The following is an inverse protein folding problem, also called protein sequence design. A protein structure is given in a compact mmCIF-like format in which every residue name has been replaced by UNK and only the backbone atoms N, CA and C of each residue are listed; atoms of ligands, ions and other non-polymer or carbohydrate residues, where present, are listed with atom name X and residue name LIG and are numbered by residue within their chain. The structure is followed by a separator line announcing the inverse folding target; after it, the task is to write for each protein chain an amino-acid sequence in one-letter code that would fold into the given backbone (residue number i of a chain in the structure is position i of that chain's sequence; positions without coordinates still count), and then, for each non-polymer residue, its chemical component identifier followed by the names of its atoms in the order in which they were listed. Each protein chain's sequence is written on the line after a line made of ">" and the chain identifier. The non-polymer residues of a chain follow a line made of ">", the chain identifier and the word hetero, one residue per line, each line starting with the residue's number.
data_IF_374647866283
#
_entry.id   IF_374647866283
#
_cell.length_a   1.000
_cell.length_b   1.000
_cell.length_c   1.000
_cell.angle_alpha   90.00
_cell.angle_beta   90.00
_cell.angle_gamma   90.00
#
_symmetry.space_group_name_H-M   'P 1'
#
loop_
_entity.id
_entity.type
_entity.pdbx_description
1 polymer ?
#
# COMPACT_ATOMS: atom_id res chain seq x y z
N UNK A 1 -70.31 -75.92 32.53
CA UNK A 1 -69.09 -75.27 33.82
C UNK A 1 -67.82 -75.60 33.23
N UNK A 2 -67.11 -76.78 32.97
CA UNK A 2 -66.29 -77.20 32.73
C UNK A 2 -65.32 -76.05 31.76
N UNK A 3 -66.45 -76.35 30.19
CA UNK A 3 -66.03 -75.78 29.09
C UNK A 3 -66.05 -74.09 29.07
N UNK A 4 -66.96 -73.74 29.81
CA UNK A 4 -66.93 -71.97 30.38
C UNK A 4 -65.42 -71.79 31.36
N UNK A 5 -64.75 -72.40 32.06
CA UNK A 5 -63.99 -72.05 32.67
C UNK A 5 -62.39 -72.55 31.26
N UNK A 6 -62.50 -73.50 30.72
CA UNK A 6 -61.50 -73.51 29.58
C UNK A 6 -61.52 -72.55 28.71
N UNK A 7 -62.67 -71.87 27.87
CA UNK A 7 -62.78 -71.01 27.04
C UNK A 7 -62.36 -69.69 28.11
N UNK A 8 -62.48 -69.35 29.26
CA UNK A 8 -62.04 -68.31 30.26
C UNK A 8 -60.66 -68.16 30.16
N UNK A 9 -59.93 -69.16 30.07
CA UNK A 9 -58.63 -69.53 30.96
C UNK A 9 -57.52 -69.36 29.66
N UNK A 10 -58.13 -69.98 28.56
CA UNK A 10 -57.75 -69.41 26.92
C UNK A 10 -57.77 -67.89 26.75
N UNK A 11 -59.15 -67.09 26.86
CA UNK A 11 -59.34 -65.93 26.35
C UNK A 11 -58.36 -64.93 27.91
N UNK A 12 -57.97 -65.43 28.95
CA UNK A 12 -56.84 -64.69 30.06
C UNK A 12 -55.43 -64.92 28.59
N UNK A 13 -55.13 -66.52 28.45
CA UNK A 13 -53.78 -66.81 27.80
C UNK A 13 -53.55 -65.50 26.98
N UNK A 14 -54.77 -65.41 25.62
CA UNK A 14 -54.80 -65.08 24.85
C UNK A 14 -54.46 -63.13 24.87
N UNK A 15 -55.35 -62.80 26.16
CA UNK A 15 -55.34 -61.46 26.61
C UNK A 15 -53.51 -61.07 27.03
N UNK A 16 -53.31 -62.14 28.02
CA UNK A 16 -51.97 -61.60 28.54
C UNK A 16 -50.84 -61.82 27.73
N UNK A 17 -50.65 -62.70 26.71
CA UNK A 17 -50.24 -62.87 25.17
C UNK A 17 -49.96 -61.25 24.31
N UNK A 18 -51.21 -60.89 24.06
CA UNK A 18 -51.62 -59.47 23.25
C UNK A 18 -51.01 -58.38 24.10
N UNK A 19 -50.83 -58.29 25.88
CA UNK A 19 -50.44 -57.42 26.50
C UNK A 19 -48.56 -57.29 26.33
N UNK A 20 -48.24 -58.64 26.41
CA UNK A 20 -46.41 -59.10 26.68
C UNK A 20 -45.92 -58.50 25.22
N UNK A 21 -46.95 -58.93 23.82
CA UNK A 21 -47.15 -58.42 22.58
C UNK A 21 -47.14 -57.03 22.45
N UNK A 22 -48.35 -55.99 22.85
CA UNK A 22 -47.73 -54.64 23.22
C UNK A 22 -47.00 -54.28 23.63
N UNK A 23 -45.95 -54.35 24.73
CA UNK A 23 -45.08 -54.05 25.58
C UNK A 23 -43.81 -54.37 24.88
N UNK A 24 -43.79 -55.52 24.00
CA UNK A 24 -42.97 -55.79 23.03
C UNK A 24 -42.50 -54.94 22.12
N UNK A 25 -43.52 -54.87 20.81
CA UNK A 25 -43.56 -53.86 20.30
C UNK A 25 -43.48 -52.22 20.69
N UNK A 26 -44.02 -51.90 21.47
CA UNK A 26 -44.06 -50.47 22.32
C UNK A 26 -41.67 -50.33 22.83
N UNK A 27 -41.90 -51.49 23.03
CA UNK A 27 -40.18 -51.62 23.73
C UNK A 27 -39.10 -51.55 22.02
N UNK A 28 -39.77 -52.36 21.38
CA UNK A 28 -38.95 -52.41 19.26
C UNK A 28 -38.53 -50.90 19.34
N UNK A 29 -40.30 -50.01 19.55
CA UNK A 29 -40.28 -48.85 18.97
C UNK A 29 -39.46 -47.77 19.99
N UNK A 30 -39.43 -47.79 20.88
CA UNK A 30 -38.27 -46.74 21.61
C UNK A 30 -36.78 -47.20 21.19
N UNK A 31 -36.46 -48.30 21.91
CA UNK A 31 -35.11 -48.77 20.85
C UNK A 31 -35.19 -48.24 19.06
N UNK A 32 -36.00 -48.52 18.84
CA UNK A 32 -35.13 -48.11 17.19
C UNK A 32 -35.71 -46.46 16.99
N UNK A 33 -36.17 -45.57 17.87
CA UNK A 33 -35.80 -44.69 17.88
C UNK A 33 -34.55 -43.63 18.38
N UNK A 34 -34.41 -44.75 19.61
CA UNK A 34 -33.17 -44.18 20.46
C UNK A 34 -31.64 -44.80 19.29
N UNK A 35 -31.76 -45.46 18.53
CA UNK A 35 -30.90 -45.62 17.30
C UNK A 35 -31.09 -44.78 16.43
N UNK A 36 -31.80 -44.00 16.18
CA UNK A 36 -32.16 -43.24 15.22
C UNK A 36 -31.72 -42.09 15.59
N UNK A 37 -32.22 -41.47 17.03
CA UNK A 37 -31.30 -40.30 17.53
C UNK A 37 -30.01 -40.61 17.56
N UNK A 38 -29.11 -41.76 17.61
CA UNK A 38 -27.93 -41.94 17.90
C UNK A 38 -27.08 -41.58 16.40
N UNK A 39 -27.83 -42.39 15.69
CA UNK A 39 -27.10 -41.88 13.87
C UNK A 39 -26.87 -40.56 13.83
N UNK A 40 -28.09 -39.33 14.31
CA UNK A 40 -28.52 -38.47 13.82
C UNK A 40 -27.50 -37.36 14.71
N UNK A 41 -27.10 -37.81 15.49
CA UNK A 41 -26.32 -37.47 16.88
C UNK A 41 -24.94 -37.84 16.25
N UNK A 42 -24.61 -38.89 15.75
CA UNK A 42 -23.20 -38.91 15.02
C UNK A 42 -22.51 -38.28 14.06
N UNK A 43 -23.62 -37.88 12.95
CA UNK A 43 -23.85 -37.30 11.73
C UNK A 43 -23.49 -36.35 11.99
N UNK A 44 -24.57 -35.31 12.69
CA UNK A 44 -24.13 -33.83 12.83
C UNK A 44 -22.74 -33.28 13.92
N UNK A 45 -22.39 -34.69 14.88
CA UNK A 45 -20.97 -34.15 14.91
C UNK A 45 -20.01 -34.24 13.97
N UNK A 46 -20.24 -34.75 12.90
CA UNK A 46 -19.38 -35.57 11.61
C UNK A 46 -19.39 -34.11 10.94
N UNK A 47 -20.44 -33.74 10.34
CA UNK A 47 -20.46 -32.07 9.93
C UNK A 47 -20.35 -30.98 10.56
N UNK A 48 -20.43 -30.70 11.57
CA UNK A 48 -19.53 -29.91 12.78
C UNK A 48 -18.51 -30.03 12.59
N UNK A 49 -17.34 -30.98 12.50
CA UNK A 49 -16.38 -31.20 12.87
C UNK A 49 -15.54 -31.06 11.04
N UNK A 50 -16.27 -31.25 10.24
CA UNK A 50 -16.30 -31.11 8.84
C UNK A 50 -16.20 -29.39 8.06
N UNK A 51 -17.28 -28.66 8.96
CA UNK A 51 -17.41 -27.03 8.60
C UNK A 51 -16.39 -26.57 9.54
N UNK A 52 -15.75 -27.01 10.74
CA UNK A 52 -15.10 -26.36 11.33
C UNK A 52 -13.81 -26.73 10.75
N UNK A 53 -13.09 -27.81 9.78
CA UNK A 53 -11.79 -28.07 9.48
C UNK A 53 -12.05 -26.78 7.73
N UNK A 54 -13.32 -26.86 7.45
CA UNK A 54 -13.52 -25.77 6.09
C UNK A 54 -13.41 -24.58 6.18
N UNK A 55 -13.85 -24.02 7.63
CA UNK A 55 -13.71 -22.72 8.10
C UNK A 55 -12.44 -22.55 8.47
N UNK A 56 -11.49 -23.35 9.28
CA UNK A 56 -10.19 -23.16 9.26
C UNK A 56 -8.94 -22.86 7.77
N UNK A 57 -9.41 -24.05 7.32
CA UNK A 57 -9.17 -23.98 5.67
C UNK A 57 -9.00 -22.48 4.52
N UNK A 58 -10.47 -22.16 4.58
CA UNK A 58 -10.73 -20.96 3.86
C UNK A 58 -10.31 -19.56 4.87
N UNK A 59 -9.53 -19.39 6.29
CA UNK A 59 -8.95 -18.07 7.00
C UNK A 59 -8.01 -18.95 6.85
N UNK A 60 -7.32 -19.83 6.75
CA UNK A 60 -5.78 -20.00 5.74
C UNK A 60 -6.06 -19.65 4.61
N UNK A 61 -6.61 -19.76 4.26
CA UNK A 61 -6.33 -19.24 2.71
C UNK A 61 -6.02 -17.87 2.29
N UNK A 62 -7.57 -17.54 2.66
CA UNK A 62 -7.75 -15.39 2.65
C UNK A 62 -6.32 -15.04 3.66
N UNK A 63 -5.79 -15.61 4.56
CA UNK A 63 -4.51 -15.07 5.01
C UNK A 63 -3.35 -15.36 4.58
N UNK A 64 -3.24 -16.03 3.67
CA UNK A 64 -2.28 -16.62 2.60
C UNK A 64 -2.13 -15.45 1.30
N UNK A 65 -3.35 -15.83 1.03
CA UNK A 65 -3.65 -14.81 -0.57
C UNK A 65 -3.28 -13.43 -0.15
N UNK A 66 -3.43 -12.89 1.01
CA UNK A 66 -3.75 -11.38 1.10
C UNK A 66 -1.85 -11.16 1.40
N UNK A 67 -1.23 -12.00 2.34
CA UNK A 67 0.12 -12.28 1.96
C UNK A 67 0.90 -12.36 0.68
N UNK A 68 0.48 -13.34 -0.03
CA UNK A 68 1.11 -13.16 -1.39
C UNK A 68 0.46 -12.26 -2.35
N UNK A 69 -0.68 -11.32 -2.27
CA UNK A 69 -0.92 -10.55 -2.78
C UNK A 69 0.27 -8.95 -1.96
N UNK A 70 0.40 -8.83 -0.96
CA UNK A 70 1.18 -7.72 -0.25
C UNK A 70 3.26 -8.19 -0.51
N UNK A 71 3.22 -9.24 -0.95
CA UNK A 71 4.92 -10.10 -1.78
C UNK A 71 4.82 -9.35 -3.17
N UNK A 72 3.46 -9.22 -4.02
CA UNK A 72 3.56 -9.12 -5.04
C UNK A 72 4.83 -7.57 -5.69
N UNK A 73 5.21 -7.86 -6.78
CA UNK A 73 6.03 -6.70 -7.28
C UNK A 73 5.47 -5.06 -7.67
N UNK A 74 4.22 -5.18 -7.29
CA UNK A 74 3.38 -4.21 -7.41
C UNK A 74 3.27 -3.46 -5.66
N UNK A 75 3.38 -4.08 -4.44
CA UNK A 75 3.92 -3.48 -3.52
C UNK A 75 5.51 -3.25 -3.10
N UNK A 76 6.18 -4.24 -3.49
CA UNK A 76 8.00 -4.82 -3.25
C UNK A 76 8.66 -3.34 -4.09
N UNK A 77 8.22 -3.74 -5.49
CA UNK A 77 8.80 -2.90 -6.48
C UNK A 77 8.22 -2.35 -6.93
N UNK A 78 7.49 -1.12 -6.62
CA UNK A 78 5.92 -0.20 -7.15
C UNK A 78 7.07 0.49 -8.29
N UNK A 79 6.55 0.54 -9.33
CA UNK A 79 7.00 0.94 -10.89
C UNK A 79 7.39 2.26 -10.29
N UNK A 80 6.48 3.15 -10.06
CA UNK A 80 6.36 4.63 -9.62
C UNK A 80 8.56 5.27 -8.92
N UNK A 81 8.77 4.21 -8.62
CA UNK A 81 9.97 4.49 -7.59
C UNK A 81 11.47 4.39 -9.07
N UNK A 82 11.06 3.43 -9.87
CA UNK A 82 12.11 3.60 -11.22
C UNK A 82 11.74 4.61 -11.83
N UNK A 83 10.65 5.11 -12.57
CA UNK A 83 10.13 6.01 -12.62
C UNK A 83 10.81 7.44 -12.06
N UNK A 84 10.39 7.52 -11.01
CA UNK A 84 11.19 8.52 -9.89
C UNK A 84 12.47 8.98 -10.41
N UNK A 85 13.45 7.95 -10.14
CA UNK A 85 14.85 7.59 -10.18
C UNK A 85 15.20 7.90 -11.76
N UNK A 86 14.57 7.55 -13.00
CA UNK A 86 14.50 8.46 -14.11
C UNK A 86 14.67 9.62 -14.48
N UNK A 87 13.43 10.01 -13.72
CA UNK A 87 12.95 11.81 -13.73
C UNK A 87 13.84 12.39 -13.46
N UNK A 88 14.80 12.40 -12.34
CA UNK A 88 15.56 13.04 -11.44
C UNK A 88 16.79 12.59 -12.16
N UNK A 89 17.39 11.56 -13.07
CA UNK A 89 18.40 11.49 -13.78
C UNK A 89 17.76 12.48 -15.06
N UNK A 90 16.62 12.62 -15.19
CA UNK A 90 16.69 13.66 -16.82
C UNK A 90 16.36 15.01 -15.97
N UNK A 91 15.99 15.71 -14.91
CA UNK A 91 16.48 17.03 -14.56
C UNK A 91 17.69 17.07 -14.10
N UNK A 92 18.39 16.13 -13.90
CA UNK A 92 20.15 16.42 -13.44
C UNK A 92 20.46 16.46 -14.77
N UNK A 93 20.34 15.85 -15.63
CA UNK A 93 21.32 15.95 -17.05
C UNK A 93 20.52 17.62 -17.32
N UNK A 94 19.47 17.38 -17.64
CA UNK A 94 19.16 18.93 -18.15
C UNK A 94 20.06 20.45 -17.29
N UNK A 95 19.89 19.95 -16.07
CA UNK A 95 20.32 21.43 -15.26
C UNK A 95 22.28 21.60 -15.29
N UNK A 96 22.90 20.29 -15.63
CA UNK A 96 24.04 20.11 -15.95
C UNK A 96 24.15 21.17 -17.30
N UNK A 97 23.21 20.48 -18.34
CA UNK A 97 23.37 21.22 -19.89
C UNK A 97 23.17 22.43 -19.35
N UNK A 98 22.38 23.52 -18.82
CA UNK A 98 21.94 24.87 -18.67
C UNK A 98 23.17 25.29 -17.76
N UNK A 99 24.17 24.59 -17.20
CA UNK A 99 25.03 25.42 -16.12
C UNK A 99 26.23 24.96 -17.10
N UNK A 100 26.73 24.26 -18.19
CA UNK A 100 27.48 23.96 -19.51
C UNK A 100 27.40 25.49 -20.14
N UNK A 101 26.23 25.29 -20.80
CA UNK A 101 25.81 26.39 -21.68
C UNK A 101 25.93 28.02 -20.39
N UNK A 102 25.62 28.20 -19.39
CA UNK A 102 25.95 29.31 -18.35
C UNK A 102 27.60 29.47 -18.83
N UNK A 103 28.23 28.42 -18.23
CA UNK A 103 29.73 28.69 -18.15
C UNK A 103 30.14 28.94 -19.58
N UNK A 104 29.89 28.64 -20.57
CA UNK A 104 30.52 28.73 -21.74
C UNK A 104 30.33 30.57 -22.09
N UNK A 105 29.16 30.58 -22.04
CA UNK A 105 28.62 31.84 -22.06
C UNK A 105 29.41 33.14 -21.13
N UNK A 106 29.83 32.57 -20.07
CA UNK A 106 30.79 33.23 -19.44
C UNK A 106 31.63 33.25 -19.78
N UNK A 107 32.48 32.29 -20.14
CA UNK A 107 33.83 32.43 -21.04
C UNK A 107 34.28 33.00 -22.02
N UNK A 108 33.07 33.25 -23.06
CA UNK A 108 32.83 34.21 -24.19
C UNK A 108 33.04 35.72 -23.65
N UNK A 109 32.08 36.24 -22.98
CA UNK A 109 31.91 37.24 -21.85
C UNK A 109 33.34 37.80 -21.38
N UNK A 110 34.22 37.05 -20.91
CA UNK A 110 35.82 37.09 -20.48
C UNK A 110 36.41 36.97 -21.61
N UNK A 111 36.32 36.56 -22.44
CA UNK A 111 37.13 36.56 -23.46
C UNK A 111 36.85 38.04 -24.63
N UNK A 112 35.77 38.44 -24.23
CA UNK A 112 35.54 39.81 -25.31
C UNK A 112 36.24 40.68 -24.46
N UNK A 113 35.54 41.16 -23.14
CA UNK A 113 36.08 41.70 -22.06
C UNK A 113 37.77 41.74 -22.25
N UNK A 114 38.69 41.04 -22.12
CA UNK A 114 40.11 40.81 -22.13
C UNK A 114 40.74 40.92 -23.70
N UNK A 115 40.26 41.13 -24.63
CA UNK A 115 40.33 41.55 -25.73
C UNK A 115 40.46 42.74 -26.04
N UNK A 116 39.51 43.26 -25.24
CA UNK A 116 38.97 44.88 -24.92
C UNK A 116 39.66 45.37 -23.73
N UNK A 117 41.07 45.66 -23.69
CA UNK A 117 41.29 46.02 -22.11
C UNK A 117 41.23 47.97 -22.06
N UNK A 118 40.80 48.72 -22.85
CA UNK A 118 40.92 49.44 -23.37
C UNK A 118 39.83 50.47 -23.49
N UNK A 119 38.31 49.70 -22.48
CA UNK A 119 37.12 50.56 -22.85
C UNK A 119 36.92 51.38 -21.15
N UNK A 120 37.59 51.76 -20.72
CA UNK A 120 37.43 52.43 -19.27
C UNK A 120 37.81 54.20 -19.42
N UNK A 121 38.20 54.60 -20.22
CA UNK A 121 39.13 55.83 -20.68
C UNK A 121 38.73 56.99 -21.19
N UNK A 122 38.53 56.88 -22.42
CA UNK A 122 38.08 57.72 -23.85
C UNK A 122 36.14 57.98 -23.26
N UNK A 123 36.22 59.54 -22.91
CA UNK A 123 34.90 60.27 -22.93
C UNK A 123 34.03 60.41 -23.73
N UNK A 124 34.07 59.99 -24.90
CA UNK A 124 33.19 59.65 -25.86
C UNK A 124 32.72 58.97 -26.82
N UNK A 125 32.62 57.65 -26.66
CA UNK A 125 32.57 56.39 -27.30
C UNK A 125 31.47 55.72 -26.04
N UNK A 126 30.59 55.85 -25.81
CA UNK A 126 29.82 54.55 -25.15
C UNK A 126 29.61 53.25 -26.27
N UNK A 127 30.70 52.18 -25.66
CA UNK A 127 30.92 50.72 -26.06
C UNK A 127 29.21 50.15 -26.16
N UNK A 128 28.70 49.66 -27.28
CA UNK A 128 27.73 49.53 -27.46
C UNK A 128 27.62 48.13 -27.31
N UNK A 129 27.14 47.31 -26.36
CA UNK A 129 26.87 45.93 -26.03
C UNK A 129 26.20 44.84 -27.37
N UNK A 130 27.42 43.85 -27.88
CA UNK A 130 26.81 43.04 -29.00
C UNK A 130 25.87 41.82 -29.03
N UNK A 131 24.94 42.69 -28.70
CA UNK A 131 23.67 41.35 -28.79
C UNK A 131 23.78 40.27 -27.26
N UNK A 132 22.77 39.62 -27.50
CA UNK A 132 22.75 38.39 -26.63
C UNK A 132 22.90 36.75 -27.19
N UNK A 133 24.08 36.13 -26.07
CA UNK A 133 24.85 35.00 -26.66
C UNK A 133 22.97 33.91 -27.08
N UNK A 134 23.69 33.19 -27.64
CA UNK A 134 22.31 31.86 -28.13
C UNK A 134 21.30 31.64 -27.14
N UNK A 135 21.77 31.42 -25.76
CA UNK A 135 21.40 30.94 -24.55
C UNK A 135 20.03 31.89 -24.42
N UNK A 136 20.73 33.48 -24.98
CA UNK A 136 19.65 34.90 -24.50
C UNK A 136 19.79 35.42 -23.41
N UNK A 137 20.81 34.86 -22.77
CA UNK A 137 20.71 35.30 -21.25
C UNK A 137 21.99 35.78 -20.29
N UNK A 138 22.67 36.28 -21.53
CA UNK A 138 24.42 36.75 -21.61
C UNK A 138 24.59 37.78 -22.69
N UNK A 139 25.01 39.17 -22.04
CA UNK A 139 25.49 40.09 -23.27
C UNK A 139 26.70 40.17 -23.74
N UNK A 140 27.06 39.97 -24.81
CA UNK A 140 28.93 40.04 -25.15
C UNK A 140 28.60 40.90 -26.05
N UNK A 141 30.15 41.03 -26.22
CA UNK A 141 30.61 42.27 -26.74
C UNK A 141 30.84 42.13 -28.82
N UNK A 142 30.25 42.22 -29.63
CA UNK A 142 30.52 42.10 -31.12
C UNK A 142 30.85 43.16 -31.42
N UNK A 143 32.29 43.68 -32.45
CA UNK A 143 32.47 44.65 -32.70
C UNK A 143 32.22 44.74 -34.51
N UNK A 144 31.76 43.31 -34.91
CA UNK A 144 31.52 43.13 -36.64
C UNK A 144 30.19 43.37 -36.71
N UNK A 145 28.97 43.40 -35.73
CA UNK A 145 28.03 44.18 -36.03
C UNK A 145 27.23 45.83 -36.24
N UNK A 146 27.84 46.10 -36.65
CA UNK A 146 26.97 47.54 -37.22
C UNK A 146 24.97 47.68 -36.58
N UNK A 147 24.39 46.27 -36.19
CA UNK A 147 23.29 46.66 -35.84
C UNK A 147 22.95 46.03 -34.89
N UNK A 148 22.69 47.10 -33.78
CA UNK A 148 21.64 47.81 -32.58
C UNK A 148 21.22 46.54 -31.74
N UNK A 149 21.30 46.75 -30.51
CA UNK A 149 20.36 46.34 -29.11
C UNK A 149 21.05 47.23 -28.50
N UNK A 150 20.43 48.45 -27.79
CA UNK A 150 20.87 49.45 -27.01
C UNK A 150 20.72 49.17 -25.52
N UNK A 151 21.80 48.80 -24.37
CA UNK A 151 21.29 48.97 -23.19
C UNK A 151 22.98 49.58 -22.41
N UNK A 152 22.81 50.10 -21.90
CA UNK A 152 22.65 51.26 -20.64
C UNK A 152 24.05 51.23 -19.72
N UNK A 153 24.22 50.13 -19.19
CA UNK A 153 24.86 49.57 -17.77
C UNK A 153 26.47 49.24 -18.16
N UNK A 154 27.35 49.59 -16.74
CA UNK A 154 28.55 48.91 -16.60
C UNK A 154 29.23 47.65 -16.27
N UNK A 155 29.87 47.20 -15.66
CA UNK A 155 30.40 45.86 -15.67
C UNK A 155 29.79 45.22 -14.40
N UNK A 156 29.37 46.03 -13.23
CA UNK A 156 28.87 45.55 -12.65
C UNK A 156 27.34 45.21 -12.44
N UNK A 157 26.74 45.24 -13.82
CA UNK A 157 25.50 44.87 -13.99
C UNK A 157 25.30 43.51 -14.65
N UNK A 158 26.52 43.56 -15.35
CA UNK A 158 26.71 42.00 -16.20
C UNK A 158 26.96 40.71 -15.05
N UNK A 159 27.63 41.39 -13.92
CA UNK A 159 27.92 40.38 -12.45
C UNK A 159 27.12 39.88 -12.08
N UNK A 160 25.84 41.30 -11.47
CA UNK A 160 24.53 41.19 -10.91
C UNK A 160 23.66 40.42 -12.11
N UNK A 161 23.49 40.30 -13.57
CA UNK A 161 22.85 39.56 -14.54
C UNK A 161 23.58 38.01 -14.45
N UNK A 162 24.92 37.82 -14.22
CA UNK A 162 25.18 36.30 -13.81
C UNK A 162 24.56 36.21 -12.64
N UNK A 163 24.76 36.71 -11.60
CA UNK A 163 24.34 36.16 -9.76
C UNK A 163 23.00 35.76 -10.24
N UNK A 164 22.05 36.59 -10.85
CA UNK A 164 20.50 36.13 -11.37
C UNK A 164 20.20 35.05 -12.01
N UNK A 165 21.10 34.55 -12.83
CA UNK A 165 21.21 33.92 -13.95
C UNK A 165 21.17 32.21 -12.89
N UNK A 166 22.43 32.34 -12.83
CA UNK A 166 22.91 31.07 -11.35
C UNK A 166 21.64 31.30 -10.15
N UNK A 167 20.83 32.04 -9.71
CA UNK A 167 19.65 31.72 -9.06
C UNK A 167 18.30 31.51 -9.35
N UNK A 168 18.35 31.58 -10.98
CA UNK A 168 17.17 31.16 -11.95
C UNK A 168 17.34 29.48 -11.47
N UNK A 169 18.93 29.48 -12.51
CA UNK A 169 18.86 27.74 -12.10
C UNK A 169 18.94 26.88 -10.76
N UNK A 170 19.51 27.36 -10.01
CA UNK A 170 19.14 27.18 -8.44
C UNK A 170 17.84 27.27 -8.08
N UNK A 171 16.71 27.80 -8.17
CA UNK A 171 15.77 28.19 -8.01
C UNK A 171 14.83 26.97 -8.74
N UNK A 172 15.05 26.79 -9.95
CA UNK A 172 13.81 25.71 -11.16
C UNK A 172 14.23 24.72 -11.03
N UNK A 173 16.29 24.26 -10.12
CA UNK A 173 16.46 22.92 -9.80
C UNK A 173 15.57 22.54 -8.11
N UNK A 174 15.46 23.23 -7.47
CA UNK A 174 15.22 23.30 -6.41
C UNK A 174 13.56 22.70 -6.58
N UNK A 175 12.79 23.77 -7.32
CA UNK A 175 11.19 23.42 -7.92
C UNK A 175 11.20 22.20 -7.97
N UNK A 176 11.98 22.37 -9.59
CA UNK A 176 11.52 20.37 -10.13
C UNK A 176 11.88 19.52 -9.42
N UNK A 177 12.90 19.34 -7.85
CA UNK A 177 13.45 18.62 -7.52
C UNK A 177 12.44 18.25 -6.40
N UNK A 178 12.00 19.42 -5.68
CA UNK A 178 10.76 19.64 -4.89
C UNK A 178 9.72 18.85 -5.07
N UNK A 179 8.98 18.99 -6.32
CA UNK A 179 7.70 18.54 -7.54
C UNK A 179 8.08 16.75 -7.63
N UNK A 180 9.37 16.56 -8.10
CA UNK A 180 9.75 14.87 -7.90
C UNK A 180 9.33 14.18 -6.40
N UNK A 181 9.87 14.98 -5.26
CA UNK A 181 9.72 14.40 -4.32
C UNK A 181 8.67 14.60 -3.57
N UNK A 182 7.70 15.31 -4.16
CA UNK A 182 6.20 15.81 -3.77
C UNK A 182 5.25 14.54 -4.13
N UNK A 183 5.46 14.29 -5.33
CA UNK A 183 4.55 13.23 -6.43
C UNK A 183 4.84 11.78 -5.68
N UNK A 184 6.59 12.17 -5.34
CA UNK A 184 7.12 10.24 -5.02
C UNK A 184 6.23 10.25 -3.67
N UNK A 185 6.04 11.08 -2.88
CA UNK A 185 5.69 10.91 -1.36
C UNK A 185 4.50 10.71 -1.51
N UNK A 186 3.49 11.36 -2.41
CA UNK A 186 1.66 10.85 -2.60
C UNK A 186 1.82 9.63 -3.15
N UNK A 187 2.31 9.09 -4.18
CA UNK A 187 2.64 7.60 -4.65
C UNK A 187 2.71 7.00 -3.44
N UNK A 188 3.86 7.53 -2.58
CA UNK A 188 3.72 6.26 -1.39
C UNK A 188 2.60 6.55 -0.78
N UNK A 189 2.52 7.82 -0.36
CA UNK A 189 1.05 7.01 0.65
C UNK A 189 0.12 6.21 0.35
N UNK A 190 -0.50 6.31 -1.01
CA UNK A 190 -1.29 5.64 -1.75
C UNK A 190 -1.12 4.45 -1.91
N UNK A 191 0.18 3.85 -1.92
CA UNK A 191 0.71 2.39 -1.75
C UNK A 191 0.15 1.96 -0.47
N UNK A 192 0.90 3.10 0.67
CA UNK A 192 0.35 2.49 1.96
C UNK A 192 -1.38 2.32 2.38
N UNK A 193 -1.73 3.42 1.71
CA UNK A 193 -3.44 2.80 2.14
C UNK A 193 -3.73 1.74 1.35
N UNK A 194 -3.85 1.05 -0.04
CA UNK A 194 -3.76 0.46 -0.48
C UNK A 194 -3.08 -0.97 0.23
N UNK A 195 -2.41 -0.92 0.74
CA UNK A 195 -1.90 -2.28 1.96
C UNK A 195 -2.80 -2.13 2.98
N UNK A 196 -2.89 -1.20 3.67
CA UNK A 196 -3.81 -1.14 4.76
C UNK A 196 -5.53 -1.65 4.26
N UNK A 197 -5.70 -1.44 2.82
CA UNK A 197 -7.00 -1.92 2.62
C UNK A 197 -7.36 -3.23 2.53
N UNK A 198 -6.24 -3.93 2.04
CA UNK A 198 -5.73 -5.32 1.59
C UNK A 198 -5.92 -6.22 3.25
N UNK A 199 -4.97 -5.50 3.88
CA UNK A 199 -4.73 -5.91 5.33
C UNK A 199 -6.58 -5.96 6.25
N UNK A 200 -7.43 -4.68 5.86
CA UNK A 200 -8.38 -4.62 6.70
C UNK A 200 -9.48 -5.46 5.66
N UNK A 201 -9.57 -5.54 4.58
CA UNK A 201 -10.18 -7.01 3.61
C UNK A 201 -10.17 -7.95 4.07
N UNK A 202 -9.15 -8.89 4.57
CA UNK A 202 -8.29 -9.94 5.09
C UNK A 202 -9.21 -10.28 6.74
N UNK A 203 -9.02 -8.83 7.39
CA UNK A 203 -9.75 -9.29 8.40
C UNK A 203 -11.07 -8.88 8.96
N UNK A 204 -12.25 -8.57 7.73
CA UNK A 204 -13.21 -8.45 7.46
C UNK A 204 -13.74 -10.11 7.41
N UNK A 205 -13.02 -10.71 6.39
CA UNK A 205 -13.47 -12.00 5.82
C UNK A 205 -13.14 -12.79 6.74
N UNK A 206 -11.88 -12.70 7.37
CA UNK A 206 -11.87 -13.84 8.65
C UNK A 206 -13.45 -13.47 9.84
N UNK A 207 -13.01 -11.89 10.10
CA UNK A 207 -14.47 -11.53 10.70
C UNK A 207 -16.11 -12.43 10.22
N UNK A 208 -16.03 -12.49 9.24
CA UNK A 208 -17.34 -12.90 8.11
C UNK A 208 -17.39 -14.25 8.27
N UNK A 209 -15.90 -15.45 7.96
CA UNK A 209 -15.97 -16.50 7.58
C UNK A 209 -16.34 -17.26 9.47
N UNK A 210 -16.44 -16.57 10.29
CA UNK A 210 -16.98 -17.27 11.87
C UNK A 210 -17.84 -16.48 12.77
N UNK A 211 -18.75 -15.70 11.32
CA UNK A 211 -19.91 -15.23 12.01
C UNK A 211 -20.73 -16.54 11.30
N UNK A 212 -21.30 -17.01 12.11
CA UNK A 212 -22.70 -17.66 10.90
C UNK A 212 -23.58 -16.72 10.13
N UNK A 213 -24.55 -17.27 9.35
CA UNK A 213 -25.28 -16.41 8.80
C UNK A 213 -26.57 -16.84 9.12
N UNK A 214 -27.53 -15.90 8.81
CA UNK A 214 -28.73 -15.84 9.80
C UNK A 214 -29.78 -17.11 8.95
N UNK A 215 -29.41 -17.32 7.56
CA UNK A 215 -30.02 -18.52 6.41
C UNK A 215 -29.46 -19.98 7.39
N UNK A 216 -27.99 -20.10 7.53
CA UNK A 216 -27.61 -20.99 8.37
C UNK A 216 -27.95 -21.46 9.48
N UNK A 217 -28.27 -20.67 10.53
CA UNK A 217 -28.97 -20.38 11.86
C UNK A 217 -30.12 -20.86 12.04
N UNK A 218 -30.88 -20.20 10.97
CA UNK A 218 -32.50 -20.75 10.83
C UNK A 218 -33.01 -22.39 10.28
N UNK A 219 -31.53 -22.72 9.22
CA UNK A 219 -31.30 -24.36 8.79
C UNK A 219 -31.05 -24.99 10.07
N UNK A 220 -30.36 -24.43 11.15
CA UNK A 220 -29.74 -25.37 12.32
C UNK A 220 -31.18 -25.30 12.96
N UNK A 221 -31.43 -23.93 13.38
CA UNK A 221 -33.13 -24.69 14.13
C UNK A 221 -34.06 -24.88 13.92
N UNK A 222 -34.11 -25.32 12.92
CA UNK A 222 -35.41 -26.01 11.96
C UNK A 222 -34.76 -27.57 11.84
N UNK A 223 -33.85 -27.88 11.80
CA UNK A 223 -33.30 -29.68 11.95
C UNK A 223 -33.20 -29.96 13.09
N UNK A 224 -32.92 -28.67 14.26
CA UNK A 224 -32.91 -28.84 15.96
C UNK A 224 -34.63 -29.64 15.75
N UNK A 225 -35.35 -28.62 15.43
CA UNK A 225 -36.92 -28.52 15.39
C UNK A 225 -37.35 -30.19 15.13
N UNK A 226 -36.98 -30.55 14.08
CA UNK A 226 -37.85 -31.43 13.23
C UNK A 226 -37.20 -33.00 13.74
N UNK A 227 -36.29 -33.07 14.78
CA UNK A 227 -36.09 -33.92 15.65
C UNK A 227 -36.41 -34.49 17.00
N UNK A 228 -37.75 -33.31 17.07
CA UNK A 228 -38.76 -33.62 18.34
C UNK A 228 -37.75 -33.84 19.58
N UNK A 229 -36.17 -33.45 19.75
CA UNK A 229 -35.68 -33.50 20.90
C UNK A 229 -35.29 -31.74 21.58
N UNK A 230 -36.32 -31.45 22.40
CA UNK A 230 -37.09 -29.63 22.28
C UNK A 230 -35.39 -29.27 23.17
N UNK A 231 -33.96 -29.79 23.45
CA UNK A 231 -33.05 -28.76 23.70
C UNK A 231 -31.90 -29.30 23.84
N UNK A 232 -31.41 -31.06 23.03
CA UNK A 232 -30.17 -31.48 23.61
C UNK A 232 -29.93 -32.61 22.77
N UNK A 233 -30.51 -32.64 21.37
CA UNK A 233 -30.23 -33.73 20.08
C UNK A 233 -28.62 -33.36 19.37
N UNK A 234 -28.82 -31.72 18.88
CA UNK A 234 -28.53 -31.50 17.81
C UNK A 234 -26.93 -30.61 18.40
N UNK A 235 -25.70 -30.95 18.34
CA UNK A 235 -24.35 -30.11 18.84
C UNK A 235 -24.37 -29.09 17.57
N UNK A 236 -25.44 -28.78 16.84
CA UNK A 236 -25.49 -27.61 15.96
C UNK A 236 -25.77 -26.34 16.95
N UNK A 237 -26.13 -26.51 18.19
CA UNK A 237 -26.25 -25.14 19.32
C UNK A 237 -24.60 -24.86 19.54
N UNK A 238 -23.94 -25.99 19.47
CA UNK A 238 -22.11 -25.81 19.92
C UNK A 238 -21.69 -26.52 18.65
N UNK A 239 -22.15 -25.39 17.51
CA UNK A 239 -21.64 -25.18 16.29
C UNK A 239 -20.67 -24.11 17.56
N UNK A 240 -19.84 -24.20 18.19
CA UNK A 240 -18.85 -24.00 19.44
C UNK A 240 -18.94 -22.40 18.70
N UNK A 241 -18.47 -20.91 18.90
CA UNK A 241 -18.29 -19.89 18.35
C UNK A 241 -16.88 -20.57 17.86
N UNK A 242 -16.37 -20.82 17.01
CA UNK A 242 -15.01 -20.92 16.32
C UNK A 242 -14.04 -20.17 16.88
N UNK A 243 -12.97 -20.78 17.42
CA UNK A 243 -12.05 -19.57 18.35
C UNK A 243 -12.28 -18.29 17.63
N UNK A 244 -12.81 -17.16 19.16
CA UNK A 244 -13.20 -16.23 18.92
C UNK A 244 -12.67 -15.02 17.40
N UNK A 245 -13.69 -14.83 16.59
CA UNK A 245 -12.91 -14.27 15.39
C UNK A 245 -12.10 -12.82 15.98
N UNK A 246 -12.03 -12.42 17.17
CA UNK A 246 -10.79 -11.84 17.64
C UNK A 246 -9.39 -12.68 17.66
N UNK A 247 -9.47 -13.96 18.15
CA UNK A 247 -9.12 -15.03 17.79
C UNK A 247 -7.68 -15.26 16.87
N UNK A 248 -8.64 -14.88 15.63
CA UNK A 248 -8.41 -15.15 14.04
C UNK A 248 -7.68 -13.89 13.82
N UNK A 249 -8.02 -12.61 14.19
CA UNK A 249 -7.65 -11.81 13.62
C UNK A 249 -6.21 -11.24 14.78
N UNK A 250 -6.04 -11.93 16.04
CA UNK A 250 -4.80 -11.80 16.34
C UNK A 250 -4.01 -12.68 16.08
N UNK A 251 -3.99 -13.77 15.11
CA UNK A 251 -3.51 -15.00 14.69
C UNK A 251 -2.24 -15.21 13.99
N UNK A 252 -1.01 -16.01 14.05
CA UNK A 252 0.05 -15.59 13.03
C UNK A 252 -0.19 -15.11 11.52
N UNK A 253 -1.73 -15.40 11.34
CA UNK A 253 -1.78 -15.32 9.95
C UNK A 253 -2.01 -13.38 9.68
N UNK A 254 -2.22 -12.84 11.05
CA UNK A 254 -2.57 -11.83 11.03
C UNK A 254 -1.20 -10.81 11.34
N UNK A 255 -0.52 -11.40 12.19
CA UNK A 255 1.07 -10.65 11.95
C UNK A 255 1.79 -10.85 11.17
N UNK A 256 1.47 -11.96 10.23
CA UNK A 256 2.32 -12.20 8.73
C UNK A 256 2.40 -11.04 8.26
N UNK A 257 1.02 -10.63 7.54
CA UNK A 257 0.89 -10.29 7.02
C UNK A 257 0.78 -8.43 7.41
N UNK A 258 0.31 -8.11 8.93
CA UNK A 258 1.12 -6.89 9.41
C UNK A 258 2.44 -6.75 9.13
N UNK A 259 3.43 -7.44 9.25
CA UNK A 259 4.77 -7.68 9.38
C UNK A 259 4.68 -7.05 7.51
N UNK A 260 4.36 -7.67 6.54
CA UNK A 260 4.41 -7.21 5.36
C UNK A 260 4.24 -6.10 5.41
N UNK A 261 3.03 -5.42 6.01
CA UNK A 261 3.06 -3.90 5.55
C UNK A 261 3.90 -3.37 6.08
N UNK A 262 3.83 -3.51 7.44
CA UNK A 262 5.61 -2.70 8.03
C UNK A 262 6.62 -2.82 7.31
N UNK A 263 7.00 -3.85 6.60
CA UNK A 263 7.99 -3.87 5.93
C UNK A 263 7.98 -3.04 4.44
N UNK A 264 6.50 -2.86 3.41
CA UNK A 264 6.01 -1.90 2.50
C UNK A 264 6.61 -0.50 3.10
N UNK A 265 6.09 -0.30 4.21
CA UNK A 265 5.87 0.98 5.23
C UNK A 265 7.40 1.60 5.20
N UNK A 266 8.58 0.42 5.13
CA UNK A 266 9.40 1.04 6.34
C UNK A 266 10.73 0.94 4.71
N UNK A 267 10.14 0.56 3.39
CA UNK A 267 11.07 0.22 2.20
C UNK A 267 10.12 1.79 1.91
N UNK A 268 9.53 1.89 1.84
CA UNK A 268 8.86 3.17 1.57
C UNK A 268 9.56 4.71 2.19
N UNK A 269 9.56 4.74 3.51
CA UNK A 269 10.53 5.70 4.20
C UNK A 269 12.02 6.07 3.39
N UNK A 270 12.57 4.65 3.71
CA UNK A 270 13.78 4.14 3.45
C UNK A 270 13.80 4.81 1.77
N UNK A 271 13.08 4.70 1.04
CA UNK A 271 12.89 5.17 -0.91
C UNK A 271 12.96 6.85 -0.64
N UNK A 272 11.74 7.17 0.04
CA UNK A 272 11.90 8.85 0.30
C UNK A 272 12.82 9.41 0.68
N UNK A 273 13.79 9.28 2.26
CA UNK A 273 14.99 9.53 2.68
C UNK A 273 15.89 9.64 1.97
N UNK A 274 16.11 7.95 1.00
CA UNK A 274 17.09 8.46 0.01
C UNK A 274 16.95 9.26 -1.16
N UNK A 275 15.73 9.54 -1.40
CA UNK A 275 15.97 10.34 -2.13
C UNK A 275 16.23 11.56 -2.30
N UNK A 276 15.63 12.68 -0.73
CA UNK A 276 15.49 13.55 -0.70
C UNK A 276 16.83 13.92 0.03
N UNK A 277 17.85 12.57 0.37
CA UNK A 277 19.60 12.86 0.66
C UNK A 277 20.07 13.03 -0.47
N UNK A 278 19.94 11.97 -1.54
CA UNK A 278 20.59 12.14 -3.03
C UNK A 278 20.11 13.66 -3.78
N UNK A 279 19.22 14.02 -3.57
CA UNK A 279 18.93 15.18 -4.04
C UNK A 279 19.38 16.64 -3.26
N UNK A 280 19.64 16.44 -2.17
CA UNK A 280 20.42 17.90 -1.45
C UNK A 280 21.70 17.36 -1.29
N UNK A 281 22.53 15.89 -1.40
CA UNK A 281 23.79 16.03 -1.79
C UNK A 281 23.92 16.59 -3.53
N UNK A 282 23.17 16.54 -4.02
CA UNK A 282 23.66 16.80 -5.70
C UNK A 282 22.94 18.24 -6.49
N UNK A 283 22.35 18.77 -5.31
CA UNK A 283 22.13 19.89 -4.92
C UNK A 283 23.40 20.98 -4.26
N UNK A 284 23.57 20.51 -3.20
CA UNK A 284 25.00 21.11 -2.50
C UNK A 284 26.51 21.03 -3.38
N UNK A 285 26.38 19.80 -4.48
CA UNK A 285 27.69 19.58 -5.06
C UNK A 285 27.15 20.55 -6.74
N UNK A 286 26.19 21.09 -6.83
CA UNK A 286 26.25 21.87 -7.86
C UNK A 286 26.67 23.49 -7.27
N UNK A 287 26.20 23.77 -6.20
CA UNK A 287 26.14 24.96 -5.52
C UNK A 287 27.47 25.22 -5.51
N UNK A 288 28.37 24.30 -5.06
CA UNK A 288 29.71 23.91 -4.48
C UNK A 288 30.40 24.12 -5.86
N UNK A 289 29.70 23.52 -7.19
CA UNK A 289 30.91 24.10 -8.66
C UNK A 289 30.16 24.91 -9.11
N UNK A 290 29.17 25.91 -8.59
CA UNK A 290 28.80 27.06 -9.27
C UNK A 290 29.61 28.44 -8.38
N UNK A 291 29.68 28.28 -6.96
CA UNK A 291 29.99 29.32 -5.97
C UNK A 291 31.72 29.41 -6.04
N UNK A 292 32.27 27.95 -6.95
CA UNK A 292 34.15 27.99 -6.27
C UNK A 292 34.62 27.86 -5.16
N UNK A 293 33.89 27.29 -4.36
CA UNK A 293 33.99 27.35 -2.79
C UNK A 293 34.72 25.92 -2.30
N UNK A 294 36.06 25.71 -1.87
CA UNK A 294 36.81 24.72 -1.07
C UNK A 294 35.73 25.27 0.27
N UNK A 295 35.28 25.30 1.05
CA UNK A 295 35.03 25.25 2.42
C UNK A 295 34.71 27.24 2.43
N UNK A 296 33.30 27.79 2.76
CA UNK A 296 33.01 28.94 3.06
C UNK A 296 31.34 28.79 3.19
N UNK A 297 30.31 28.16 4.20
CA UNK A 297 28.96 28.24 4.36
C UNK A 297 29.22 30.04 4.30
N UNK A 298 28.64 30.75 3.54
CA UNK A 298 27.36 31.87 4.10
C UNK A 298 26.37 31.05 4.45
N UNK A 299 25.57 30.55 5.50
CA UNK A 299 24.01 30.73 5.57
C UNK A 299 23.62 32.14 5.42
N UNK A 300 22.80 31.50 4.34
CA UNK A 300 21.69 32.68 4.19
C UNK A 300 20.44 31.53 4.67
N UNK A 301 20.40 31.41 5.74
CA UNK A 301 19.32 31.57 6.46
C UNK A 301 18.26 33.07 6.75
N UNK A 302 17.19 33.47 6.19
CA UNK A 302 16.54 34.31 5.98
C UNK A 302 15.09 33.86 5.56
N UNK A 303 13.90 33.10 6.30
CA UNK A 303 12.43 32.70 6.30
C UNK A 303 12.02 31.61 5.59
#
# INVERSE_FOLDING_TARGET
>A
TVSQLLVHRAALSTNQQLLDNDVSTKTLFTQLRQHDILKHRAHAKRVAELYTAQVQVLGDSVALWSRQVLTTTHFREPDYRADTLVRVGRSLKQTRNDVANLISGVGILVQTLLRNPHGIGSTETSEIPGGAVPSGWLQHFDHDQATFTVFTRGPDAIADQWKVSVNVILQQLRHENGRIVEEAQAAQRLLQQEAASVHAIMLHDLEQLHVPSPEEMAVVAQCAHDAGDGDHAFPYHTIAPTPDAAAAAQGPAAEATSAEMHAIAAEGQWFSEALVLQLFRRGAALVNTLTGSTGGLVPIIAD
#
